data_IF_161546813189
#
_entry.id   IF_161546813189
#
_cell.length_a   1.000
_cell.length_b   1.000
_cell.length_c   1.000
_cell.angle_alpha   90.00
_cell.angle_beta   90.00
_cell.angle_gamma   90.00
#
_symmetry.space_group_name_H-M   'P 1'
#
loop_
_entity.id
_entity.type
_entity.pdbx_description
1 polymer ?
#
# COMPACT_ATOMS: atom_id res chain seq x y z
N UNK A 1 4.48 13.25 -4.43
CA UNK A 1 4.07 14.30 -4.14
C UNK A 1 4.30 14.68 -2.46
N UNK A 2 5.62 14.24 -2.14
CA UNK A 2 6.31 14.64 -0.40
C UNK A 2 6.80 15.70 -0.79
N UNK A 3 6.23 16.69 -0.01
CA UNK A 3 6.91 18.29 0.50
C UNK A 3 8.09 17.98 1.09
N UNK A 4 8.28 17.35 2.08
CA UNK A 4 9.44 16.75 3.17
C UNK A 4 9.05 15.68 3.84
N UNK A 5 10.23 14.93 4.39
CA UNK A 5 10.03 13.82 5.37
C UNK A 5 9.71 14.13 6.73
N UNK A 6 9.50 15.79 6.87
CA UNK A 6 9.03 15.92 8.21
C UNK A 6 7.24 16.45 8.30
N UNK A 7 6.70 16.41 6.91
CA UNK A 7 5.54 16.97 7.03
C UNK A 7 4.33 15.91 7.60
N UNK A 8 3.73 16.23 8.22
CA UNK A 8 2.61 15.41 8.70
C UNK A 8 1.58 14.45 8.59
N UNK A 9 2.05 14.74 6.81
CA UNK A 9 1.20 13.56 5.86
C UNK A 9 2.03 13.52 4.63
N UNK A 10 1.82 12.55 4.05
CA UNK A 10 2.72 12.12 3.00
C UNK A 10 1.72 11.79 1.57
N UNK A 11 2.03 11.92 0.51
CA UNK A 11 1.45 12.19 -0.92
C UNK A 11 2.72 11.23 -1.71
N UNK A 12 2.21 10.83 -2.68
CA UNK A 12 2.95 10.06 -3.40
C UNK A 12 2.30 9.36 -4.66
N UNK A 13 3.05 9.87 -5.99
CA UNK A 13 2.25 9.36 -7.07
C UNK A 13 3.93 7.42 -6.93
N UNK A 14 3.14 6.47 -7.07
CA UNK A 14 4.05 5.47 -7.27
C UNK A 14 4.19 4.47 -8.53
N UNK A 15 4.76 4.16 -9.96
CA UNK A 15 4.46 3.64 -10.72
C UNK A 15 4.73 2.07 -10.57
N UNK A 16 4.21 1.06 -10.57
CA UNK A 16 4.34 -0.42 -10.49
C UNK A 16 4.31 -1.41 -11.54
N UNK A 17 4.95 -2.41 -11.28
CA UNK A 17 5.42 -3.64 -12.23
C UNK A 17 4.64 -4.56 -12.18
N UNK A 18 3.93 -4.93 -12.89
CA UNK A 18 3.86 -7.10 -12.29
C UNK A 18 5.23 -7.65 -11.84
N UNK A 19 5.21 -8.31 -10.88
CA UNK A 19 6.34 -9.36 -10.44
C UNK A 19 7.45 -8.81 -9.99
N UNK A 20 6.79 -7.05 -9.19
CA UNK A 20 7.76 -6.64 -8.49
C UNK A 20 7.24 -6.96 -7.04
N UNK A 21 8.16 -7.71 -6.36
CA UNK A 21 7.87 -8.48 -4.88
C UNK A 21 7.97 -7.74 -3.96
N UNK A 22 6.82 -7.12 -3.14
CA UNK A 22 7.00 -6.56 -1.89
C UNK A 22 7.05 -7.56 -0.31
N UNK A 23 7.92 -7.43 0.41
CA UNK A 23 7.68 -7.97 1.77
C UNK A 23 6.38 -7.13 2.00
N UNK A 24 5.25 -8.43 2.98
CA UNK A 24 4.17 -8.38 3.76
C UNK A 24 5.02 -7.08 4.76
N UNK A 25 4.20 -5.62 5.03
CA UNK A 25 5.10 -5.15 6.00
C UNK A 25 3.27 -4.10 6.48
N UNK A 26 3.75 -3.69 7.94
CA UNK A 26 2.66 -2.77 7.71
C UNK A 26 3.16 -1.17 8.40
N UNK A 27 2.32 0.01 9.01
CA UNK A 27 3.06 1.65 8.95
C UNK A 27 1.87 1.08 10.40
N UNK A 28 2.81 1.18 11.52
CA UNK A 28 2.14 1.10 12.72
C UNK A 28 0.83 2.15 13.49
N UNK A 29 1.55 3.41 12.61
CA UNK A 29 1.22 4.84 13.27
C UNK A 29 0.35 5.40 12.25
N UNK A 30 0.29 4.95 11.42
CA UNK A 30 -0.43 5.86 9.72
C UNK A 30 -1.17 4.91 9.29
N UNK A 31 -2.44 5.52 9.04
CA UNK A 31 -3.80 5.02 8.20
C UNK A 31 -3.13 5.18 6.35
N UNK A 32 -3.13 4.48 5.39
CA UNK A 32 -2.55 4.90 4.45
C UNK A 32 -4.06 4.90 3.16
N UNK A 33 -4.37 5.83 2.67
CA UNK A 33 -5.06 5.52 1.27
C UNK A 33 -4.71 5.62 0.19
N UNK A 34 -5.00 4.63 -0.71
CA UNK A 34 -4.60 4.01 -2.37
C UNK A 34 -5.39 4.07 -3.22
N UNK A 35 -5.35 5.18 -4.37
CA UNK A 35 -6.35 5.31 -5.07
C UNK A 35 -5.55 4.87 -6.87
N UNK A 36 -6.07 3.85 -7.68
CA UNK A 36 -5.23 3.49 -8.61
C UNK A 36 -5.50 4.26 -9.46
N UNK A 37 -4.78 4.95 -10.17
CA UNK A 37 -4.61 5.98 -11.62
C UNK A 37 -4.84 5.52 -12.63
N UNK A 38 -4.43 4.36 -12.96
CA UNK A 38 -3.81 3.96 -13.60
C UNK A 38 -3.68 1.94 -13.65
N UNK A 39 -4.30 1.01 -14.51
CA UNK A 39 -4.36 0.10 -14.41
C UNK A 39 -4.78 -0.99 -13.42
N UNK A 40 -4.15 -2.25 -12.62
CA UNK A 40 -4.69 -2.85 -11.59
C UNK A 40 -3.97 -3.59 -10.72
N UNK A 41 -4.44 -3.53 -9.41
CA UNK A 41 -3.50 -3.87 -8.46
C UNK A 41 -4.51 -4.67 -7.23
N UNK A 42 -3.96 -5.91 -6.69
CA UNK A 42 -4.83 -6.53 -5.19
C UNK A 42 -3.91 -6.27 -4.36
N UNK A 43 -4.84 -5.44 -2.91
CA UNK A 43 -4.15 -5.20 -1.94
C UNK A 43 -4.09 -6.60 -1.23
N UNK A 44 -3.06 -7.02 -0.43
CA UNK A 44 -4.04 -8.67 0.63
C UNK A 44 -3.59 -8.29 1.87
N UNK A 45 -4.18 -8.87 2.86
CA UNK A 45 -4.01 -8.65 4.64
C UNK A 45 -4.30 -9.51 4.65
N UNK A 46 -3.42 -9.95 6.01
CA UNK A 46 -2.36 -10.98 6.52
C UNK A 46 -2.67 -10.94 8.14
N UNK A 47 -2.84 -11.90 8.46
CA UNK A 47 -2.41 -12.11 10.05
C UNK A 47 -1.29 -12.12 10.65
N UNK A 48 -1.17 -12.42 11.62
CA UNK A 48 0.29 -12.45 12.10
C UNK A 48 1.09 -13.83 11.63
N UNK A 49 0.55 -14.92 11.10
CA UNK A 49 0.89 -15.98 10.35
C UNK A 49 1.23 -16.18 9.60
N UNK A 50 0.89 -14.97 8.42
CA UNK A 50 0.96 -14.86 7.35
C UNK A 50 -0.09 -15.60 5.93
N UNK A 51 -1.50 -15.85 7.05
CA UNK A 51 -2.55 -15.91 5.94
C UNK A 51 -3.30 -15.16 5.59
N UNK A 52 -3.51 -15.26 4.35
CA UNK A 52 -4.35 -13.85 3.84
C UNK A 52 -5.80 -13.48 4.25
N UNK A 53 -5.97 -12.59 4.62
CA UNK A 53 -7.70 -12.44 5.71
C UNK A 53 -8.34 -11.70 4.93
N UNK A 54 -8.10 -10.98 3.62
CA UNK A 54 -9.04 -10.27 3.30
C UNK A 54 -7.85 -9.63 1.75
N UNK A 55 -8.86 -9.45 1.00
CA UNK A 55 -8.06 -9.15 -0.62
C UNK A 55 -9.02 -8.23 -1.16
N UNK A 56 -8.51 -6.84 -1.35
CA UNK A 56 -9.30 -5.84 -2.74
C UNK A 56 -8.58 -5.86 -3.29
N UNK A 57 -9.08 -5.56 -4.65
CA UNK A 57 -8.85 -5.29 -6.58
C UNK A 57 -9.36 -4.15 -6.63
N UNK A 58 -8.24 -3.28 -6.86
CA UNK A 58 -8.70 -2.19 -7.35
C UNK A 58 -7.86 -1.61 -9.02
N UNK A 59 -9.01 -1.01 -9.94
CA UNK A 59 -9.04 -0.79 -11.33
C UNK A 59 -9.44 0.28 -11.56
N UNK A 60 -8.79 1.28 -12.24
CA UNK A 60 -8.75 2.42 -12.73
C UNK A 60 -9.58 2.41 -13.54
N UNK A 61 -10.48 3.65 -13.50
CA UNK A 61 -11.51 3.87 -14.39
C UNK A 61 -13.17 3.22 -13.63
N UNK A 62 -12.93 2.32 -12.74
CA UNK A 62 -14.19 1.40 -12.22
C UNK A 62 -14.64 2.17 -10.72
N UNK A 63 -15.87 1.99 -10.09
CA UNK A 63 -15.79 2.73 -8.80
C UNK A 63 -15.13 1.75 -8.02
N UNK A 64 -14.79 0.72 -8.06
CA UNK A 64 -13.28 0.29 -6.97
C UNK A 64 -12.04 0.97 -7.80
N UNK A 65 -11.59 1.98 -6.60
CA UNK A 65 -10.33 2.39 -7.46
C UNK A 65 -9.51 3.11 -5.96
N UNK A 66 -10.05 2.59 -5.22
CA UNK A 66 -9.72 2.91 -4.17
C UNK A 66 -9.68 2.02 -3.09
N UNK A 67 -9.00 2.60 -1.85
CA UNK A 67 -9.12 2.02 -0.46
C UNK A 67 -8.21 2.42 0.57
N UNK A 68 -8.55 1.73 1.87
CA UNK A 68 -7.96 2.36 3.16
C UNK A 68 -7.14 1.22 3.61
N UNK A 69 -5.94 1.24 3.90
CA UNK A 69 -5.24 0.39 4.80
C UNK A 69 -4.96 0.96 6.17
N UNK A 70 -5.88 0.50 7.48
CA UNK A 70 -5.76 0.71 8.18
C UNK A 70 -4.05 1.03 9.47
N UNK A 71 -3.82 1.79 10.22
CA UNK A 71 -2.69 1.42 10.52
C UNK A 71 -3.02 0.12 11.45
N UNK A 72 -1.50 -0.54 11.65
CA UNK A 72 -1.12 -1.94 12.26
C UNK A 72 -1.55 -3.02 11.02
N UNK A 73 -2.03 -2.64 10.22
CA UNK A 73 -2.73 -4.34 9.87
C UNK A 73 -1.10 -4.65 8.30
N UNK A 74 -1.05 -5.66 8.52
CA UNK A 74 -0.35 -6.13 7.77
C UNK A 74 -0.33 -6.69 6.27
N UNK A 75 -0.11 -5.89 5.41
CA UNK A 75 -0.67 -5.89 4.15
C UNK A 75 0.44 -6.20 2.74
N UNK A 76 0.24 -6.55 1.48
CA UNK A 76 0.98 -6.27 0.45
C UNK A 76 -0.15 -5.61 -0.86
N UNK A 77 1.11 -4.92 -1.42
CA UNK A 77 0.13 -4.68 -3.09
C UNK A 77 0.72 -5.49 -4.41
N UNK A 78 0.08 -5.84 -4.43
CA UNK A 78 0.61 -6.86 -6.12
C UNK A 78 -0.26 -6.53 -7.57
N UNK A 79 0.89 -5.64 -8.12
CA UNK A 79 0.39 -4.97 -9.69
C UNK A 79 -0.10 -6.18 -10.64
N UNK A 80 -1.35 -6.38 -11.59
CA UNK A 80 -1.41 -6.87 -12.15
C UNK A 80 -1.03 -6.51 -13.71
N UNK A 81 -1.28 -5.04 -13.74
CA UNK A 81 -1.05 -4.83 -15.26
C UNK A 81 0.41 -3.54 -15.10
N UNK A 82 1.39 -3.66 -16.34
CA UNK A 82 2.19 -3.20 -16.93
C UNK A 82 1.66 -1.49 -17.07
N UNK A 83 2.73 -0.38 -16.40
CA UNK A 83 2.04 0.76 -16.15
C UNK A 83 0.75 0.98 -15.29
N UNK A 84 0.67 0.05 -14.47
CA UNK A 84 0.06 0.57 -13.00
C UNK A 84 0.79 1.80 -12.50
N UNK A 85 -0.41 2.83 -12.05
CA UNK A 85 -0.49 3.67 -11.48
C UNK A 85 -0.87 4.01 -10.33
N UNK A 86 -0.40 4.15 -8.81
CA UNK A 86 -1.65 4.53 -7.52
C UNK A 86 -0.62 6.02 -7.33
N UNK A 87 -1.57 6.55 -6.53
CA UNK A 87 -1.19 7.62 -5.47
C UNK A 87 -1.72 7.07 -4.08
N UNK A 88 -1.14 7.42 -3.55
CA UNK A 88 -0.81 7.19 -1.82
C UNK A 88 -0.78 8.15 -0.95
N UNK A 89 -1.58 8.14 -0.21
CA UNK A 89 -1.84 8.94 1.47
C UNK A 89 -1.38 8.55 2.15
N UNK A 90 -1.04 8.98 3.26
CA UNK A 90 -0.48 8.39 4.91
C UNK A 90 -0.33 9.74 5.28
N UNK A 91 -1.36 9.23 6.62
CA UNK A 91 -1.38 10.65 7.77
C UNK A 91 0.15 9.98 8.60
N UNK A 92 0.76 11.17 8.90
CA UNK A 92 2.13 11.46 9.59
C UNK A 92 3.17 11.43 9.13
N UNK A 93 4.37 11.62 9.85
CA UNK A 93 5.41 11.94 8.93
C UNK A 93 6.35 10.85 8.62
N UNK A 94 7.19 10.68 7.44
CA UNK A 94 7.68 9.42 6.83
C UNK A 94 8.74 9.16 7.89
N UNK A 95 8.24 7.53 8.06
CA UNK A 95 9.35 6.65 8.85
C UNK A 95 9.35 6.10 8.19
N UNK A 96 11.06 5.07 8.20
CA UNK A 96 11.17 3.93 7.09
C UNK A 96 11.03 2.63 8.25
N UNK A 97 10.61 1.77 7.61
CA UNK A 97 10.00 0.51 7.74
C UNK A 97 11.24 -0.25 8.56
N UNK A 98 10.73 -0.50 9.74
CA UNK A 98 11.60 -1.47 10.20
C UNK A 98 11.37 -2.97 10.51
N UNK A 99 12.85 -3.67 10.61
CA UNK A 99 12.44 -5.08 10.25
C UNK A 99 11.23 -5.49 11.48
N UNK A 100 10.83 -5.36 12.27
CA UNK A 100 9.62 -5.07 13.27
C UNK A 100 8.11 -4.90 12.74
N UNK A 101 8.60 -4.55 11.40
CA UNK A 101 7.32 -3.92 10.37
C UNK A 101 7.39 -4.94 9.28
N UNK A 102 8.18 -5.88 8.82
CA UNK A 102 8.12 -6.87 7.79
C UNK A 102 7.90 -8.09 8.77
N UNK A 103 6.73 -8.74 7.86
CA UNK A 103 6.58 -10.04 8.64
C UNK A 103 7.21 -11.06 8.07
N UNK A 104 7.91 -11.70 8.79
CA UNK A 104 9.18 -12.86 8.26
C UNK A 104 8.28 -14.42 8.53
N UNK A 105 8.10 -15.30 7.69
CA UNK A 105 7.50 -16.60 7.45
C UNK A 105 8.58 -17.59 7.70
#
# INVERSE_FOLDING_TARGET
MRTSTEDGSQRMLNALEPGTELPIHRHRKTTETVVILRGSATQYFYDDNGNITEQVTITAGTPDCGMSVEAGRWHRLVCHESGTVIFEAKDGAYEPIGEEDILNL
#
